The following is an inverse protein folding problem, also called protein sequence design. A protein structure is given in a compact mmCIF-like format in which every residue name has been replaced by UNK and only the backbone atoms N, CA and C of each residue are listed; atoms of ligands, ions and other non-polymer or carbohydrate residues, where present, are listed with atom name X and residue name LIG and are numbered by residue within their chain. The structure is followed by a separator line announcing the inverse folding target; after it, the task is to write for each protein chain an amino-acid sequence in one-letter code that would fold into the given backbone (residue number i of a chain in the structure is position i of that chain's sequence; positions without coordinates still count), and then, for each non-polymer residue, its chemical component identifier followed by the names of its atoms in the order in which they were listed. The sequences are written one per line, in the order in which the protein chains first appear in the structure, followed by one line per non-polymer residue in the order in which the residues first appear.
data_IF_496511762638
#
_entry.id   IF_496511762638
#
_cell.length_a   1.000
_cell.length_b   1.000
_cell.length_c   1.000
_cell.angle_alpha   90.00
_cell.angle_beta   90.00
_cell.angle_gamma   90.00
#
_symmetry.space_group_name_H-M   'P 1'
#
loop_
_entity.id
_entity.type
_entity.pdbx_description
1 polymer ?
#
# COMPACT_ATOMS: atom_id res chain seq x y z
N UNK A 1 -73.94 31.12 17.14
CA UNK A 1 -73.80 32.15 18.50
C UNK A 1 -72.65 31.57 19.23
N UNK A 2 -71.37 31.20 18.62
CA UNK A 2 -70.59 30.48 19.34
C UNK A 2 -69.98 31.49 20.86
N UNK A 3 -70.18 30.59 21.63
CA UNK A 3 -70.01 30.95 23.13
C UNK A 3 -68.62 31.26 23.45
N UNK A 4 -68.09 33.20 23.92
CA UNK A 4 -67.14 33.69 24.34
C UNK A 4 -66.24 32.67 25.29
N UNK A 5 -66.78 31.76 25.87
CA UNK A 5 -65.82 30.94 26.44
C UNK A 5 -65.12 29.92 25.99
N UNK A 6 -65.26 29.71 24.59
CA UNK A 6 -64.50 29.00 23.63
C UNK A 6 -63.17 29.90 22.89
N UNK A 7 -63.59 31.06 22.58
CA UNK A 7 -62.82 31.80 21.94
C UNK A 7 -61.31 32.47 22.82
N UNK A 8 -61.93 32.52 24.00
CA UNK A 8 -60.98 32.90 25.36
C UNK A 8 -59.38 31.73 25.06
N UNK A 9 -60.86 30.51 25.73
CA UNK A 9 -59.81 29.07 25.85
C UNK A 9 -58.70 29.30 24.87
N UNK A 10 -59.26 28.88 23.46
CA UNK A 10 -58.23 29.33 22.23
C UNK A 10 -57.03 29.77 22.19
N UNK A 11 -57.43 30.93 22.55
CA UNK A 11 -56.60 32.16 22.54
C UNK A 11 -55.23 31.86 23.67
N UNK A 12 -55.72 31.29 24.69
CA UNK A 12 -54.90 30.98 26.30
C UNK A 12 -54.24 30.22 25.43
N UNK A 13 -54.49 29.04 24.94
CA UNK A 13 -53.32 28.00 24.21
C UNK A 13 -52.69 28.50 23.24
N UNK A 14 -53.15 29.17 22.18
CA UNK A 14 -51.92 29.80 21.41
C UNK A 14 -51.06 30.62 22.46
N UNK A 15 -51.34 31.44 23.11
CA UNK A 15 -50.20 32.16 24.14
C UNK A 15 -49.30 31.41 24.85
N UNK A 16 -49.75 30.22 25.39
CA UNK A 16 -48.57 29.38 25.95
C UNK A 16 -47.70 28.69 25.24
N UNK A 17 -47.80 28.04 23.49
CA UNK A 17 -47.49 27.68 22.56
C UNK A 17 -46.01 28.86 22.19
N UNK A 18 -45.98 30.11 22.67
CA UNK A 18 -44.71 31.35 22.27
C UNK A 18 -44.05 31.10 23.31
N UNK A 19 -43.93 30.88 24.66
CA UNK A 19 -43.52 30.33 25.40
C UNK A 19 -42.27 28.89 25.46
N UNK A 20 -42.55 28.30 24.34
CA UNK A 20 -41.24 27.22 23.93
C UNK A 20 -40.22 28.15 23.63
N UNK A 21 -39.29 28.45 24.19
CA UNK A 21 -38.03 28.91 23.83
C UNK A 21 -37.65 28.05 23.17
N UNK A 22 -37.60 28.18 21.78
CA UNK A 22 -37.00 28.20 20.51
C UNK A 22 -35.12 28.41 21.08
N UNK A 23 -34.45 27.45 21.93
CA UNK A 23 -33.43 27.22 22.37
C UNK A 23 -32.39 27.57 20.85
N UNK A 24 -31.98 28.67 20.38
CA UNK A 24 -31.04 28.75 18.76
C UNK A 24 -29.83 28.30 19.60
N UNK A 25 -28.91 27.12 18.65
CA UNK A 25 -27.78 27.00 18.94
C UNK A 25 -26.90 28.56 18.60
N UNK A 26 -26.10 29.18 19.54
CA UNK A 26 -25.03 30.03 19.76
C UNK A 26 -24.12 30.08 18.98
N UNK A 27 -23.39 31.32 18.43
CA UNK A 27 -22.46 31.40 17.18
C UNK A 27 -21.09 30.89 18.70
N UNK A 28 -21.24 31.33 19.05
CA UNK A 28 -19.73 30.77 20.21
C UNK A 28 -19.68 29.04 20.59
N UNK A 29 -21.31 28.53 20.74
CA UNK A 29 -21.34 27.30 21.00
C UNK A 29 -20.58 26.01 19.62
N UNK A 30 -20.96 26.42 18.29
CA UNK A 30 -20.25 26.70 16.95
C UNK A 30 -18.86 27.12 17.15
N UNK A 31 -18.41 27.98 17.66
CA UNK A 31 -17.17 28.18 17.44
C UNK A 31 -16.10 27.51 17.98
N UNK A 32 -16.56 27.06 19.75
CA UNK A 32 -15.79 26.44 20.17
C UNK A 32 -16.03 24.50 19.65
N UNK A 33 -16.57 24.39 18.90
CA UNK A 33 -16.62 22.93 18.21
C UNK A 33 -15.40 22.93 17.24
N UNK A 34 -16.10 23.58 16.15
CA UNK A 34 -14.65 24.03 15.27
C UNK A 34 -13.51 23.68 15.24
N UNK A 35 -13.32 24.58 16.55
CA UNK A 35 -11.86 24.95 17.61
C UNK A 35 -11.43 23.54 17.23
N UNK A 36 -11.91 22.73 18.33
CA UNK A 36 -11.99 21.66 19.01
C UNK A 36 -11.33 20.59 17.65
N UNK A 37 -12.75 20.17 16.97
CA UNK A 37 -12.78 19.61 15.53
C UNK A 37 -11.17 19.57 15.09
N UNK A 38 -10.60 21.46 14.41
CA UNK A 38 -9.46 21.85 14.11
C UNK A 38 -8.56 21.33 14.81
N UNK A 39 -8.04 21.06 16.39
CA UNK A 39 -6.80 20.65 17.04
C UNK A 39 -6.90 19.43 16.27
N UNK A 40 -8.46 18.48 16.70
CA UNK A 40 -8.49 16.63 16.52
C UNK A 40 -7.66 16.39 14.82
N UNK A 41 -8.14 17.38 13.91
CA UNK A 41 -7.84 17.31 12.79
C UNK A 41 -6.51 17.26 12.20
N UNK A 42 -5.71 18.38 13.40
CA UNK A 42 -4.51 18.56 12.75
C UNK A 42 -3.44 17.60 13.57
N UNK A 43 -3.97 16.46 14.41
CA UNK A 43 -3.05 15.69 14.84
C UNK A 43 -3.24 14.01 13.79
N UNK A 44 -4.40 14.27 13.99
CA UNK A 44 -4.90 13.23 12.96
C UNK A 44 -4.63 12.36 11.78
N UNK A 45 -4.45 13.67 10.90
CA UNK A 45 -4.78 13.88 9.19
C UNK A 45 -3.72 12.93 8.74
N UNK A 46 -2.06 13.57 9.90
CA UNK A 46 -0.60 12.90 9.29
C UNK A 46 -0.60 11.81 9.56
N UNK A 47 -1.26 11.13 10.66
CA UNK A 47 -1.68 9.87 10.88
C UNK A 47 -2.15 8.87 9.70
N UNK A 48 -3.65 9.28 9.74
CA UNK A 48 -4.15 8.91 8.34
C UNK A 48 -3.60 8.64 7.00
N UNK A 49 -3.30 9.80 6.78
CA UNK A 49 -2.31 9.78 5.77
C UNK A 49 -1.20 8.63 5.19
N UNK A 50 -0.41 8.91 6.63
CA UNK A 50 0.45 7.53 6.72
C UNK A 50 0.27 5.97 7.07
N UNK A 51 -0.92 6.11 7.39
CA UNK A 51 -1.50 4.25 6.73
C UNK A 51 -2.21 4.37 5.81
N UNK A 52 -2.75 5.15 4.84
CA UNK A 52 -3.45 5.25 3.25
C UNK A 52 -2.11 4.38 2.62
N UNK A 53 -0.23 5.62 2.63
CA UNK A 53 0.36 4.76 2.10
C UNK A 53 0.78 3.88 2.30
N UNK A 54 0.62 3.25 3.66
CA UNK A 54 0.67 1.58 4.20
C UNK A 54 0.20 0.30 3.36
N UNK A 55 -0.96 1.03 3.30
CA UNK A 55 -2.14 -0.24 2.64
C UNK A 55 -2.26 -0.13 1.17
N UNK A 56 -1.57 0.97 0.35
CA UNK A 56 -1.16 1.32 -0.57
C UNK A 56 0.35 0.46 -1.06
N UNK A 57 1.02 0.69 -0.29
CA UNK A 57 2.70 -0.22 -0.32
C UNK A 57 2.17 -1.92 0.26
N UNK A 58 1.53 -2.28 0.71
CA UNK A 58 1.05 -3.77 1.32
C UNK A 58 0.72 -4.67 -0.76
N UNK A 59 -0.09 -3.59 -1.33
CA UNK A 59 -0.11 -4.11 -2.38
C UNK A 59 1.51 -4.69 -3.21
N UNK A 60 2.21 -3.77 -3.26
CA UNK A 60 3.53 -4.01 -4.36
C UNK A 60 4.15 -5.02 -3.51
N UNK A 61 4.46 -5.21 -1.94
CA UNK A 61 4.74 -6.25 -0.93
C UNK A 61 4.32 -7.57 -1.13
N UNK A 62 3.18 -7.50 -1.42
CA UNK A 62 2.38 -8.78 -1.58
C UNK A 62 2.88 -9.43 -2.84
N UNK A 63 3.07 -8.56 -4.03
CA UNK A 63 3.14 -8.97 -5.45
C UNK A 63 4.46 -9.52 -5.56
N UNK A 64 5.37 -8.73 -5.12
CA UNK A 64 6.90 -9.18 -4.90
C UNK A 64 7.23 -10.38 -3.98
N UNK A 65 6.35 -10.92 -3.14
CA UNK A 65 6.50 -12.24 -2.61
C UNK A 65 5.87 -13.71 -3.41
N UNK A 66 4.31 -12.87 -4.00
CA UNK A 66 3.88 -13.63 -4.75
C UNK A 66 4.64 -14.27 -6.33
N UNK A 67 5.42 -13.19 -6.69
CA UNK A 67 6.26 -13.42 -7.83
C UNK A 67 7.44 -13.88 -7.71
N UNK A 68 8.08 -13.53 -6.01
CA UNK A 68 9.77 -14.62 -6.14
C UNK A 68 8.96 -16.02 -5.89
N UNK A 69 8.41 -16.23 -5.53
CA UNK A 69 7.58 -17.83 -5.12
C UNK A 69 7.30 -18.19 -6.40
N UNK A 70 6.60 -17.49 -7.29
CA UNK A 70 5.92 -17.99 -8.75
C UNK A 70 7.54 -18.15 -9.78
N UNK A 71 8.31 -17.35 -9.86
CA UNK A 71 9.70 -17.52 -10.44
C UNK A 71 10.54 -19.38 -9.92
N UNK A 72 10.18 -18.86 -8.86
CA UNK A 72 11.24 -20.33 -8.22
C UNK A 72 10.25 -21.61 -8.62
N UNK A 73 9.15 -21.51 -8.99
CA UNK A 73 8.83 -22.64 -9.20
C UNK A 73 8.78 -23.02 -10.56
N UNK A 74 8.34 -21.70 -11.22
CA UNK A 74 8.74 -21.66 -13.18
C UNK A 74 10.16 -22.39 -13.51
N UNK A 75 10.79 -21.89 -12.29
CA UNK A 75 12.19 -22.07 -12.83
C UNK A 75 12.58 -23.48 -12.40
N UNK A 76 11.46 -24.23 -11.40
CA UNK A 76 11.94 -25.52 -11.17
C UNK A 76 11.02 -26.49 -12.14
N UNK A 77 10.12 -25.68 -13.38
CA UNK A 77 9.19 -26.61 -13.90
C UNK A 77 10.34 -26.58 -15.45
N UNK A 78 10.71 -25.06 -15.95
CA UNK A 78 11.28 -24.76 -17.13
C UNK A 78 12.80 -24.44 -17.23
N UNK A 79 13.52 -24.86 -15.57
CA UNK A 79 15.21 -24.73 -16.04
C UNK A 79 15.56 -23.15 -16.32
N UNK A 80 14.35 -22.33 -16.61
CA UNK A 80 14.11 -21.05 -16.66
C UNK A 80 14.09 -19.85 -16.11
N UNK A 81 14.16 -18.89 -15.96
CA UNK A 81 13.21 -17.92 -15.27
C UNK A 81 12.20 -17.37 -16.19
N UNK A 82 11.13 -16.57 -15.81
CA UNK A 82 10.26 -15.79 -16.82
C UNK A 82 11.20 -14.70 -17.22
N UNK A 83 10.40 -13.91 -18.24
CA UNK A 83 11.24 -12.97 -18.50
C UNK A 83 10.31 -11.57 -18.22
N UNK A 84 8.86 -12.15 -18.81
CA UNK A 84 7.54 -11.44 -18.76
C UNK A 84 6.55 -12.10 -17.61
N UNK A 85 6.24 -10.77 -16.61
CA UNK A 85 5.44 -11.04 -15.96
C UNK A 85 3.90 -11.84 -16.17
N UNK A 86 3.80 -11.77 -17.40
CA UNK A 86 2.12 -12.85 -18.13
C UNK A 86 2.45 -13.51 -18.64
N UNK A 87 4.36 -14.70 -18.35
CA UNK A 87 4.44 -15.75 -18.61
C UNK A 87 4.42 -16.90 -16.63
N UNK A 88 4.56 -15.72 -15.99
CA UNK A 88 3.85 -16.34 -14.53
C UNK A 88 2.55 -16.49 -14.38
N UNK A 89 1.69 -16.29 -15.44
CA UNK A 89 0.66 -16.46 -14.91
C UNK A 89 -0.54 -16.34 -13.42
N UNK A 90 0.05 -15.26 -12.47
CA UNK A 90 -0.31 -14.72 -11.38
C UNK A 90 -1.45 -14.21 -11.16
N UNK A 91 -2.03 -13.26 -11.97
CA UNK A 91 -3.21 -12.51 -12.28
C UNK A 91 -2.50 -11.15 -11.85
N UNK A 92 -1.22 -10.64 -11.69
CA UNK A 92 -0.82 -9.15 -11.51
C UNK A 92 -0.75 -8.82 -12.70
N UNK A 93 -1.07 -7.37 -12.62
CA UNK A 93 -1.21 -6.26 -13.98
C UNK A 93 -0.47 -5.49 -13.75
N UNK A 94 0.63 -5.27 -14.47
CA UNK A 94 1.73 -4.87 -15.04
C UNK A 94 1.82 -3.14 -14.38
N UNK A 95 0.42 -2.60 -14.34
CA UNK A 95 -0.12 -1.61 -13.72
C UNK A 95 -1.00 -0.85 -12.87
N UNK A 96 -0.81 -0.50 -11.88
CA UNK A 96 -1.76 0.17 -10.83
C UNK A 96 -1.70 1.59 -10.81
N UNK A 97 -2.73 2.13 -10.06
CA UNK A 97 -2.35 3.29 -9.94
C UNK A 97 -1.16 4.26 -8.91
N UNK A 98 -1.15 3.43 -8.46
CA UNK A 98 -0.30 3.15 -7.35
C UNK A 98 1.38 2.52 -7.67
N UNK A 99 1.51 1.75 -8.37
CA UNK A 99 2.77 0.71 -8.87
C UNK A 99 2.80 0.63 -10.89
N UNK A 100 4.69 0.40 -10.79
CA UNK A 100 4.33 -0.26 -12.07
C UNK A 100 5.17 -1.54 -12.08
N UNK A 101 4.76 -2.26 -12.75
CA UNK A 101 5.42 -3.74 -12.35
C UNK A 101 5.92 -4.32 -13.36
N UNK A 102 7.35 -4.52 -13.15
CA UNK A 102 8.18 -5.33 -14.33
C UNK A 102 8.73 -6.68 -14.42
N UNK A 103 9.03 -7.49 -14.78
CA UNK A 103 10.11 -8.82 -14.41
C UNK A 103 11.60 -8.22 -15.79
N UNK A 104 12.44 -8.51 -15.27
CA UNK A 104 13.54 -7.97 -16.34
C UNK A 104 14.18 -9.60 -15.47
N UNK A 105 15.14 -9.81 -16.71
CA UNK A 105 16.00 -11.44 -16.65
C UNK A 105 17.47 -11.02 -16.61
N UNK A 106 18.50 -11.00 -15.69
CA UNK A 106 20.16 -11.22 -15.99
C UNK A 106 20.96 -12.36 -15.98
N UNK A 107 21.10 -12.41 -17.71
CA UNK A 107 22.64 -13.90 -17.27
C UNK A 107 23.27 -13.71 -16.43
N UNK A 108 23.85 -14.16 -15.51
CA UNK A 108 24.87 -14.11 -14.84
C UNK A 108 25.98 -14.45 -15.38
N UNK A 109 27.16 -13.73 -14.92
CA UNK A 109 28.64 -14.03 -15.68
C UNK A 109 29.32 -14.72 -14.27
N UNK A 110 29.98 -15.75 -14.52
CA UNK A 110 30.44 -16.95 -13.94
C UNK A 110 29.68 -18.14 -13.39
N UNK A 111 29.30 -18.44 -12.59
CA UNK A 111 28.96 -20.06 -11.62
C UNK A 111 27.94 -19.86 -11.25
N UNK A 112 27.31 -18.16 -11.59
CA UNK A 112 25.78 -18.12 -11.19
C UNK A 112 24.90 -18.25 -11.89
N UNK A 113 24.01 -19.10 -11.87
CA UNK A 113 22.91 -18.76 -13.23
C UNK A 113 21.89 -17.87 -12.98
N UNK A 114 21.18 -17.91 -13.91
CA UNK A 114 20.37 -16.69 -14.43
C UNK A 114 20.09 -16.45 -13.10
N UNK A 115 19.51 -14.62 -13.22
CA UNK A 115 18.35 -14.22 -12.38
C UNK A 115 17.46 -13.92 -12.90
N UNK A 116 16.27 -13.48 -11.98
CA UNK A 116 14.91 -12.79 -12.20
C UNK A 116 15.10 -11.60 -11.17
N UNK A 117 14.35 -10.34 -11.59
CA UNK A 117 14.33 -9.45 -11.17
C UNK A 117 13.01 -9.03 -10.86
N UNK A 118 12.05 -8.96 -10.26
CA UNK A 118 10.90 -8.36 -9.92
C UNK A 118 11.13 -7.22 -9.52
N UNK A 119 10.40 -5.41 -10.47
CA UNK A 119 10.59 -4.44 -9.93
C UNK A 119 9.27 -4.11 -9.66
N UNK A 120 8.75 -3.38 -8.52
CA UNK A 120 7.82 -2.49 -8.20
C UNK A 120 7.87 -1.04 -8.06
N UNK A 121 7.71 -0.54 -8.79
CA UNK A 121 8.04 1.16 -8.94
C UNK A 121 7.02 1.58 -8.68
N UNK A 122 7.00 2.45 -7.40
CA UNK A 122 5.94 4.12 -7.37
C UNK A 122 6.07 4.48 -8.02
N UNK A 123 4.75 4.96 -8.53
CA UNK A 123 4.29 5.91 -9.26
C UNK A 123 4.04 7.18 -8.64
N UNK A 124 3.63 7.34 -7.15
CA UNK A 124 3.38 8.29 -6.51
C UNK A 124 4.47 8.51 -5.72
N UNK A 125 4.91 9.84 -5.41
CA UNK A 125 6.32 10.25 -4.29
C UNK A 125 6.34 10.16 -3.09
N UNK A 126 4.77 9.54 -2.39
CA UNK A 126 5.02 9.65 -1.28
C UNK A 126 4.84 8.07 -0.92
N UNK A 127 5.17 7.12 -1.90
CA UNK A 127 5.25 5.28 -1.76
C UNK A 127 7.04 5.02 -2.15
N UNK A 128 7.28 3.98 -0.97
CA UNK A 128 8.39 3.34 -1.10
C UNK A 128 8.39 2.71 -2.63
N UNK A 129 9.39 2.10 -3.03
CA UNK A 129 9.17 1.19 -4.23
C UNK A 129 9.99 -0.19 -3.60
N UNK A 130 9.87 -1.25 -4.36
CA UNK A 130 9.71 -2.20 -3.85
C UNK A 130 10.77 -3.13 -5.07
N UNK A 131 11.54 -4.42 -4.47
CA UNK A 131 12.34 -5.12 -5.81
C UNK A 131 12.44 -6.42 -4.82
N UNK A 132 11.66 -7.68 -6.06
CA UNK A 132 12.28 -9.19 -5.47
C UNK A 132 13.35 -9.75 -6.46
N UNK A 133 14.36 -10.31 -5.92
CA UNK A 133 15.30 -11.26 -6.43
C UNK A 133 15.13 -12.34 -6.61
N UNK A 134 15.11 -13.36 -7.65
CA UNK A 134 15.16 -14.66 -7.66
C UNK A 134 16.27 -14.97 -8.60
N UNK A 135 17.42 -16.22 -8.07
CA UNK A 135 18.32 -16.99 -8.63
C UNK A 135 18.64 -17.48 -8.19
N UNK A 136 19.77 -18.66 -8.64
CA UNK A 136 20.39 -20.08 -8.81
C UNK A 136 21.87 -20.04 -7.71
N UNK A 137 21.61 -20.75 -6.74
CA UNK A 137 22.97 -20.73 -6.09
C UNK A 137 23.53 -22.57 -6.17
N UNK A 138 24.69 -23.00 -6.83
CA UNK A 138 24.84 -24.11 -6.44
C UNK A 138 25.15 -24.20 -4.70
N UNK A 139 24.24 -25.48 -4.46
CA UNK A 139 24.31 -25.95 -3.44
C UNK A 139 25.41 -26.47 -2.76
N UNK A 140 25.81 -27.11 -1.69
CA UNK A 140 26.92 -27.82 -1.15
C UNK A 140 27.95 -28.41 -2.28
N UNK A 141 29.11 -28.20 -2.38
CA UNK A 141 30.10 -28.55 -2.78
C UNK A 141 30.57 -29.62 -3.36
N UNK A 142 29.82 -30.90 -2.26
CA UNK A 142 29.87 -31.82 -3.12
C UNK A 142 28.05 -32.42 -3.92
N UNK A 143 26.76 -31.93 -3.52
CA UNK A 143 26.20 -31.90 -4.29
C UNK A 143 25.70 -31.49 -5.83
N UNK A 144 26.04 -30.02 -6.10
CA UNK A 144 25.64 -29.46 -7.09
C UNK A 144 24.74 -29.14 -7.91
N UNK A 145 24.06 -28.96 -6.33
CA UNK A 145 22.42 -28.85 -6.45
C UNK A 145 21.68 -27.57 -6.64
N UNK A 146 21.21 -27.06 -7.89
CA UNK A 146 20.25 -25.94 -8.01
C UNK A 146 20.08 -25.56 -7.25
N UNK A 147 19.93 -24.78 -5.84
CA UNK A 147 18.96 -24.18 -5.18
C UNK A 147 18.56 -22.54 -5.71
N UNK A 148 17.16 -22.31 -5.76
CA UNK A 148 16.60 -20.94 -5.88
C UNK A 148 16.14 -20.34 -4.81
N UNK A 149 17.12 -19.35 -4.72
CA UNK A 149 16.90 -18.57 -3.52
C UNK A 149 16.27 -17.09 -3.73
N UNK A 150 15.40 -16.39 -3.11
CA UNK A 150 15.10 -15.29 -3.13
C UNK A 150 15.10 -14.67 -2.30
N UNK A 151 15.15 -13.04 -2.36
CA UNK A 151 14.97 -12.00 -1.74
C UNK A 151 14.04 -10.86 -2.00
N UNK A 152 13.85 -10.30 -1.13
CA UNK A 152 12.25 -9.44 -1.47
C UNK A 152 13.28 -8.02 -1.12
N UNK A 153 12.60 -6.78 -1.14
CA UNK A 153 13.93 -5.59 -0.66
C UNK A 153 12.57 -3.98 -0.51
N UNK A 154 12.83 -3.31 0.14
CA UNK A 154 12.01 -1.91 -0.43
C UNK A 154 12.91 -1.05 0.46
N UNK A 155 12.90 -0.01 -0.47
CA UNK A 155 13.56 1.77 -0.38
C UNK A 155 13.17 1.92 0.90
N UNK A 156 14.77 1.92 1.65
CA UNK A 156 14.53 3.03 3.00
C UNK A 156 13.61 4.30 2.87
N UNK A 157 13.54 5.08 2.21
CA UNK A 157 12.90 6.21 1.63
C UNK A 157 11.33 6.25 0.60
N UNK A 158 10.83 6.57 0.37
CA UNK A 158 10.00 7.14 -1.19
C UNK A 158 10.93 7.12 -1.91
N UNK A 159 10.85 6.34 -3.19
CA UNK A 159 11.62 6.49 -4.37
C UNK A 159 10.46 5.97 -5.47
N UNK A 160 11.57 6.55 -6.35
CA UNK A 160 10.67 6.01 -7.52
C UNK A 160 11.72 5.70 -8.88
N UNK A 161 12.53 4.93 -8.24
CA UNK A 161 13.91 3.96 -8.52
C UNK A 161 13.70 2.50 -7.33
N UNK A 162 14.32 2.14 -8.76
CA UNK A 162 14.78 0.02 -8.53
C UNK A 162 16.12 0.05 -9.03
N UNK A 163 17.11 -0.18 -8.20
CA UNK A 163 18.38 -0.72 -8.59
C UNK A 163 18.11 -2.05 -9.88
N UNK A 164 18.92 -1.48 -10.94
CA UNK A 164 19.43 -2.93 -12.21
C UNK A 164 20.07 -3.55 -11.34
N UNK A 165 19.56 -5.15 -11.30
CA UNK A 165 20.95 -6.09 -11.07
C UNK A 165 20.83 -6.90 -11.94
N UNK A 166 22.33 -6.90 -12.30
CA UNK A 166 22.93 -8.03 -13.40
C UNK A 166 23.43 -8.93 -12.81
N UNK A 167 23.56 -9.37 -11.47
CA UNK A 167 24.27 -10.72 -10.89
C UNK A 167 23.52 -10.61 -9.51
N UNK A 168 22.72 -12.45 -8.97
CA UNK A 168 22.18 -12.17 -7.98
C UNK A 168 23.20 -11.97 -6.68
N UNK A 169 22.26 -10.86 -5.56
CA UNK A 169 23.21 -10.94 -3.90
C UNK A 169 21.94 -11.63 -3.26
N UNK A 170 22.86 -12.02 -2.41
CA UNK A 170 21.93 -12.60 -0.89
C UNK A 170 21.31 -11.61 -0.15
N UNK A 171 22.11 -9.95 -0.28
CA UNK A 171 21.22 -9.31 0.39
C UNK A 171 21.05 -7.81 -0.81
N UNK A 172 20.33 -6.95 0.28
CA UNK A 172 19.81 -5.82 -0.63
C UNK A 172 20.35 -5.16 -0.95
N UNK A 173 20.43 -4.27 -2.33
CA UNK A 173 21.29 -2.75 -2.33
C UNK A 173 21.83 -2.11 -0.92
N UNK A 174 22.57 -1.08 -1.09
CA UNK A 174 22.64 0.20 0.21
C UNK A 174 21.45 0.64 0.66
N UNK A 175 20.46 1.30 -0.55
CA UNK A 175 18.97 2.15 -0.08
C UNK A 175 18.00 1.27 0.30
N UNK A 176 18.20 0.01 0.00
CA UNK A 176 17.18 -0.68 0.31
C UNK A 176 17.37 -1.53 1.57
N UNK A 177 15.87 -2.63 2.22
CA UNK A 177 16.13 -3.28 3.48
C UNK A 177 15.00 -4.26 3.06
N UNK A 178 16.18 -5.28 3.30
CA UNK A 178 15.14 -6.50 3.26
C UNK A 178 14.02 -6.59 4.02
N UNK A 179 13.22 -7.32 3.16
CA UNK A 179 11.42 -7.65 3.78
C UNK A 179 11.17 -8.89 4.33
N UNK A 180 12.34 -9.35 5.55
CA UNK A 180 12.72 -10.82 5.39
C UNK A 180 11.79 -11.26 6.66
N UNK A 181 11.12 -12.47 5.46
CA UNK A 181 10.60 -13.70 5.67
C UNK A 181 9.92 -13.24 7.40
#
# INVERSE_FOLDING_TARGET
MLKPELQAKFLSHLSNRKNREEEGFTLIELLVVVIIIGVLAAIALPSLLGQVNKAKQSEARNYTGTVNRSQQAFFLEYQRFATDLSELQVGIRTASENYNYSVETANGSGSVASVAQFKGIASKDALKSYYGLVGTQLGDSATKEALTIAIACETKAPSKTVASIATFSETCADDFVSLSR
#
